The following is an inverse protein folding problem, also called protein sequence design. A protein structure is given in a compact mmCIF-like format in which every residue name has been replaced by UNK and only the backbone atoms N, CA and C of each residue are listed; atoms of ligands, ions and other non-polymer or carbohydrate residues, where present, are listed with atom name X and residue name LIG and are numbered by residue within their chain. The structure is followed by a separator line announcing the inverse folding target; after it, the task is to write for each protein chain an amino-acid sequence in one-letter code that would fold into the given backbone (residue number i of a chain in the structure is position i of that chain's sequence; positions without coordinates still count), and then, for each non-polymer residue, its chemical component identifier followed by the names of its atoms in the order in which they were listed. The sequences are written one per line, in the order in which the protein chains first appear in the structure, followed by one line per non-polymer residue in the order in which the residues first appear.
data_IF_659020950076
#
_entry.id   IF_659020950076
#
_cell.length_a   1.000
_cell.length_b   1.000
_cell.length_c   1.000
_cell.angle_alpha   90.00
_cell.angle_beta   90.00
_cell.angle_gamma   90.00
#
_symmetry.space_group_name_H-M   'P 1'
#
loop_
_entity.id
_entity.type
_entity.pdbx_description
1 polymer ?
#
# COMPACT_ATOMS: atom_id res chain seq x y z
N UNK A 1 -40.96 36.51 -5.83
CA UNK A 1 -41.79 36.97 -4.35
C UNK A 1 -42.02 36.14 -3.63
N UNK A 2 -42.23 35.13 -2.68
CA UNK A 2 -42.59 34.34 -2.70
C UNK A 2 -43.03 34.39 -0.64
N UNK A 3 -44.05 34.44 -0.08
CA UNK A 3 -43.95 34.69 1.64
C UNK A 3 -43.22 33.49 2.55
N UNK A 4 -42.87 34.36 3.49
CA UNK A 4 -42.28 33.69 4.58
C UNK A 4 -43.73 32.94 5.29
N UNK A 5 -43.73 32.08 5.82
CA UNK A 5 -45.18 31.50 7.08
C UNK A 5 -44.27 31.24 7.99
N UNK A 6 -44.18 32.49 9.15
CA UNK A 6 -44.06 32.23 10.98
C UNK A 6 -45.01 31.51 11.42
N UNK A 7 -44.65 30.00 11.99
CA UNK A 7 -45.48 29.86 12.93
C UNK A 7 -44.12 29.94 14.16
N UNK A 8 -45.52 30.17 15.19
CA UNK A 8 -44.76 30.71 17.00
C UNK A 8 -45.65 29.65 17.22
N UNK A 9 -45.12 29.07 18.03
CA UNK A 9 -45.40 27.44 19.33
C UNK A 9 -45.56 28.45 20.80
N UNK A 10 -46.14 28.50 21.52
CA UNK A 10 -46.12 29.32 22.42
C UNK A 10 -45.97 28.01 23.33
N UNK A 11 -44.66 27.63 24.25
CA UNK A 11 -44.51 26.73 25.19
C UNK A 11 -44.80 27.01 26.59
N UNK A 12 -46.35 26.98 27.15
CA UNK A 12 -46.44 26.90 28.67
C UNK A 12 -45.30 26.09 29.64
N UNK A 13 -44.41 26.48 30.70
CA UNK A 13 -43.92 25.82 31.34
C UNK A 13 -44.21 26.01 32.56
N UNK A 14 -45.02 24.52 33.05
CA UNK A 14 -45.10 24.68 34.23
C UNK A 14 -43.91 23.90 35.49
N UNK A 15 -44.04 24.67 36.71
CA UNK A 15 -42.72 24.75 37.21
C UNK A 15 -43.29 24.14 38.72
N UNK A 16 -42.85 22.53 38.84
CA UNK A 16 -43.36 21.62 40.03
C UNK A 16 -41.92 22.07 41.17
N UNK A 17 -42.00 22.51 42.39
CA UNK A 17 -41.07 22.60 43.03
C UNK A 17 -41.22 21.23 43.96
N UNK A 18 -40.09 20.55 43.58
CA UNK A 18 -40.01 19.22 44.25
C UNK A 18 -38.95 19.62 45.25
N UNK A 19 -38.95 19.16 46.90
CA UNK A 19 -37.78 19.69 47.73
C UNK A 19 -37.02 18.07 47.22
N UNK A 20 -35.89 18.51 47.22
CA UNK A 20 -34.58 18.15 46.98
C UNK A 20 -34.01 17.96 48.74
N UNK A 21 -34.06 16.64 49.31
CA UNK A 21 -33.11 16.17 50.35
C UNK A 21 -31.75 15.96 50.19
N UNK A 22 -30.91 16.64 51.01
CA UNK A 22 -29.70 17.08 50.68
C UNK A 22 -28.77 15.59 51.01
N UNK A 23 -28.66 14.94 50.18
CA UNK A 23 -27.67 13.81 50.35
C UNK A 23 -26.34 14.11 50.36
N UNK A 24 -25.63 14.01 51.42
CA UNK A 24 -23.95 14.62 51.50
C UNK A 24 -22.97 13.72 50.19
N UNK A 25 -22.39 14.29 49.79
CA UNK A 25 -21.71 13.55 48.97
C UNK A 25 -20.74 12.85 49.19
N UNK A 26 -21.01 11.47 49.08
CA UNK A 26 -19.51 10.85 49.51
C UNK A 26 -18.50 11.13 48.61
N UNK A 27 -17.25 11.36 48.71
CA UNK A 27 -16.44 11.66 47.88
C UNK A 27 -16.03 10.06 47.52
N UNK A 28 -16.54 9.64 46.61
CA UNK A 28 -15.83 8.54 45.76
C UNK A 28 -14.69 9.12 45.11
N UNK A 29 -13.54 8.56 45.73
CA UNK A 29 -12.21 9.04 44.87
C UNK A 29 -12.35 7.68 44.41
N UNK A 30 -12.56 8.36 42.87
CA UNK A 30 -12.08 7.07 41.57
C UNK A 30 -10.79 6.27 41.57
N UNK A 31 -10.49 5.05 41.99
CA UNK A 31 -8.84 5.21 41.90
C UNK A 31 -8.58 5.48 40.36
N UNK A 32 -7.36 6.44 40.65
CA UNK A 32 -6.70 6.58 39.50
C UNK A 32 -5.99 5.38 38.24
N UNK A 33 -6.17 6.18 37.17
CA UNK A 33 -6.44 4.75 36.43
C UNK A 33 -5.00 4.18 35.86
N UNK A 34 -4.65 3.15 36.15
CA UNK A 34 -3.40 2.92 36.14
C UNK A 34 -2.52 3.01 34.69
N UNK A 35 -1.43 3.63 34.92
CA UNK A 35 -1.34 3.93 33.25
C UNK A 35 -1.28 2.33 32.25
N UNK A 36 -2.18 2.60 31.05
CA UNK A 36 -2.17 1.70 30.26
C UNK A 36 -1.09 1.86 29.33
N UNK A 37 0.03 0.58 29.21
CA UNK A 37 1.08 0.68 28.27
C UNK A 37 0.56 1.38 26.74
N UNK A 38 1.59 1.53 26.33
CA UNK A 38 1.59 1.96 24.68
C UNK A 38 0.50 0.58 23.93
N UNK A 39 0.16 1.32 23.34
CA UNK A 39 -1.14 0.75 22.22
C UNK A 39 -0.90 0.46 21.02
N UNK A 40 -1.12 -0.66 20.33
CA UNK A 40 -0.13 -1.02 18.47
C UNK A 40 -1.08 -0.56 17.74
N UNK A 41 -0.30 0.91 17.27
CA UNK A 41 -1.12 1.75 15.92
C UNK A 41 -1.15 0.80 14.91
N UNK A 42 0.05 -0.14 14.69
CA UNK A 42 0.10 -0.58 13.03
C UNK A 42 1.48 -1.56 13.28
N UNK A 43 0.91 -3.43 12.75
CA UNK A 43 2.50 -3.74 12.65
C UNK A 43 2.51 -3.91 11.28
N UNK A 44 3.32 -3.42 10.27
CA UNK A 44 3.72 -3.07 9.01
C UNK A 44 5.10 -3.99 8.50
N UNK A 45 4.86 -5.43 7.80
CA UNK A 45 5.57 -5.85 6.50
C UNK A 45 5.67 -5.55 5.45
N UNK A 46 7.01 -5.87 4.96
CA UNK A 46 7.47 -5.79 3.10
C UNK A 46 8.54 -6.61 2.88
N UNK A 47 8.61 -6.51 1.56
CA UNK A 47 9.74 -7.24 0.94
C UNK A 47 10.44 -5.93 0.08
N UNK A 48 11.19 -5.21 0.35
CA UNK A 48 12.21 -4.00 -0.66
C UNK A 48 12.97 -4.22 -1.33
N UNK A 49 13.38 -3.66 -2.22
CA UNK A 49 14.62 -3.39 -2.77
C UNK A 49 15.64 -2.94 -2.57
N UNK A 50 16.88 -3.13 -2.31
CA UNK A 50 17.62 -2.81 -1.95
C UNK A 50 19.05 -2.87 -2.56
N UNK A 51 19.46 -1.34 -3.15
CA UNK A 51 20.17 -1.14 -3.96
C UNK A 51 21.23 0.03 -4.01
N UNK A 52 22.40 0.41 -4.00
CA UNK A 52 23.23 1.76 -3.98
C UNK A 52 22.42 3.31 -4.04
N UNK A 53 21.45 3.11 -5.28
CA UNK A 53 20.69 3.87 -5.84
C UNK A 53 19.18 3.81 -4.69
N UNK A 54 18.98 2.89 -4.15
CA UNK A 54 17.54 3.15 -3.51
C UNK A 54 17.52 2.09 -2.40
N UNK A 55 18.19 2.15 -1.71
CA UNK A 55 18.71 2.05 -0.52
C UNK A 55 17.76 2.41 1.08
N UNK A 56 17.04 2.05 1.37
CA UNK A 56 15.41 2.44 2.36
C UNK A 56 15.87 3.08 3.45
N UNK A 57 17.06 2.27 4.09
CA UNK A 57 17.97 2.49 5.32
C UNK A 57 18.81 3.48 5.26
N UNK A 58 18.98 5.08 5.10
CA UNK A 58 20.50 5.32 4.91
C UNK A 58 21.89 4.44 5.54
N UNK A 59 21.31 3.50 6.96
CA UNK A 59 22.80 3.40 7.64
C UNK A 59 22.93 1.99 6.91
N UNK A 60 22.75 1.30 5.92
CA UNK A 60 23.21 0.34 5.00
C UNK A 60 24.23 0.65 4.47
N UNK A 61 25.63 0.70 5.01
CA UNK A 61 26.62 0.88 3.84
C UNK A 61 26.21 1.39 2.55
N UNK A 62 27.08 2.29 1.60
CA UNK A 62 27.24 2.13 0.07
C UNK A 62 27.92 1.23 -0.55
N UNK A 63 28.93 0.84 -0.09
CA UNK A 63 29.50 -0.36 -0.29
C UNK A 63 29.05 -2.23 0.04
N UNK A 64 27.80 -2.16 0.15
CA UNK A 64 27.60 -3.33 0.71
C UNK A 64 26.58 -4.10 -0.35
N UNK A 65 27.11 -5.55 -0.63
CA UNK A 65 26.22 -6.25 -1.70
C UNK A 65 25.00 -6.63 -0.86
N UNK A 66 23.75 -5.96 -1.45
CA UNK A 66 22.59 -5.48 -1.03
C UNK A 66 21.52 -5.69 -2.22
N UNK A 67 21.04 -6.32 -2.25
CA UNK A 67 19.54 -6.37 -3.64
C UNK A 67 17.69 -6.51 -2.84
N UNK A 68 18.23 -6.96 -1.36
CA UNK A 68 16.89 -7.42 -1.01
C UNK A 68 16.91 -6.53 0.40
N UNK A 69 15.54 -6.37 0.92
CA UNK A 69 15.40 -5.75 2.58
C UNK A 69 13.97 -6.13 3.01
N UNK A 70 14.45 -6.87 3.97
CA UNK A 70 12.84 -7.86 4.55
C UNK A 70 12.22 -6.79 6.17
N UNK A 71 11.11 -6.63 5.99
CA UNK A 71 10.73 -5.70 6.94
C UNK A 71 9.83 -6.27 8.03
N UNK A 72 10.01 -5.96 9.11
CA UNK A 72 8.77 -5.78 10.13
C UNK A 72 8.62 -4.59 11.28
N UNK A 73 8.01 -3.77 10.87
CA UNK A 73 7.76 -2.53 11.87
C UNK A 73 6.57 -2.65 12.48
N UNK A 74 6.68 -2.40 14.08
CA UNK A 74 5.92 -2.23 14.86
C UNK A 74 5.63 -0.42 15.13
N UNK A 75 4.47 -0.21 15.34
CA UNK A 75 4.56 1.48 15.35
C UNK A 75 3.54 1.28 16.71
N UNK A 76 3.83 2.32 17.50
CA UNK A 76 3.21 2.15 19.13
C UNK A 76 2.29 3.83 19.32
N UNK A 77 1.34 3.79 19.60
CA UNK A 77 0.92 4.83 19.98
C UNK A 77 0.31 5.42 21.57
N UNK A 78 -0.27 6.54 22.05
CA UNK A 78 -0.90 6.63 23.44
C UNK A 78 -2.22 5.68 23.41
N UNK A 79 -3.02 5.19 24.66
CA UNK A 79 -4.12 4.88 23.93
C UNK A 79 -5.29 5.63 24.38
N UNK A 80 -4.89 6.89 24.97
CA UNK A 80 -5.92 7.75 25.63
C UNK A 80 -6.27 9.09 24.18
N UNK A 81 -4.81 9.07 23.62
CA UNK A 81 -4.43 10.13 23.04
C UNK A 81 -4.13 10.06 21.27
N UNK A 82 -4.35 8.71 20.83
CA UNK A 82 -3.66 8.45 19.89
C UNK A 82 -2.35 9.07 19.20
N UNK A 83 -1.58 9.62 20.18
CA UNK A 83 -0.48 10.16 19.88
C UNK A 83 0.81 8.97 19.66
N UNK A 84 1.52 9.19 18.62
CA UNK A 84 2.67 8.30 18.18
C UNK A 84 3.23 8.48 19.18
N UNK A 85 4.43 7.06 19.59
CA UNK A 85 4.88 7.27 20.88
C UNK A 85 6.88 6.38 20.17
N UNK A 86 6.24 5.47 20.46
CA UNK A 86 7.67 4.68 19.93
C UNK A 86 7.53 3.67 18.94
N UNK A 87 8.63 3.19 18.26
CA UNK A 87 8.32 1.94 16.93
C UNK A 87 9.54 1.00 17.45
N UNK A 88 9.25 -0.41 16.67
CA UNK A 88 10.24 -1.25 16.94
C UNK A 88 10.17 -2.05 15.38
N UNK A 89 11.38 -1.96 14.91
CA UNK A 89 11.83 -1.92 13.83
C UNK A 89 12.89 -3.36 13.72
N UNK A 90 12.71 -4.78 13.32
CA UNK A 90 12.94 -5.95 12.79
C UNK A 90 13.25 -5.76 11.79
N UNK A 91 14.44 -5.99 11.35
CA UNK A 91 14.88 -5.92 9.51
C UNK A 91 15.76 -7.29 9.34
N UNK A 92 16.10 -7.39 7.58
CA UNK A 92 17.20 -8.05 7.44
C UNK A 92 17.14 -7.46 6.37
N UNK A 93 19.47 -7.14 5.99
CA UNK A 93 19.11 -6.97 3.94
C UNK A 93 20.52 -7.98 3.37
N UNK A 94 20.32 -8.09 2.16
CA UNK A 94 21.38 -8.55 1.56
C UNK A 94 21.18 -9.40 0.16
N UNK A 95 21.75 -10.32 0.05
CA UNK A 95 21.66 -10.81 -1.07
C UNK A 95 20.41 -11.95 -1.31
N UNK A 96 19.52 -11.85 -2.01
CA UNK A 96 18.67 -13.15 -2.16
C UNK A 96 18.55 -14.54 -2.32
N UNK A 97 18.10 -15.34 -1.66
CA UNK A 97 18.69 -16.96 -1.45
C UNK A 97 17.41 -17.56 -2.99
N UNK A 98 18.53 -17.80 -4.01
CA UNK A 98 17.68 -17.85 -5.12
C UNK A 98 16.38 -19.47 -4.69
N UNK A 99 15.32 -18.89 -5.36
CA UNK A 99 14.47 -19.97 -5.07
C UNK A 99 13.22 -19.81 -3.73
N UNK A 100 13.95 -18.94 -2.70
CA UNK A 100 13.25 -18.73 -1.31
C UNK A 100 12.74 -17.22 -1.51
N UNK A 101 12.22 -16.94 -0.52
CA UNK A 101 12.31 -15.46 -0.21
C UNK A 101 13.12 -14.68 0.93
N UNK A 102 14.17 -15.90 1.40
CA UNK A 102 15.17 -15.59 1.91
C UNK A 102 16.04 -14.70 1.69
N UNK A 103 17.05 -14.38 2.17
CA UNK A 103 18.01 -13.96 2.34
C UNK A 103 19.29 -15.01 2.75
N UNK A 104 20.67 -14.83 1.83
CA UNK A 104 21.74 -15.87 1.74
C UNK A 104 22.21 -15.68 3.01
N UNK A 105 22.39 -16.70 3.73
CA UNK A 105 23.05 -16.63 5.45
C UNK A 105 21.85 -16.29 6.04
N UNK A 106 20.88 -15.84 6.02
CA UNK A 106 19.67 -15.08 7.19
C UNK A 106 19.82 -13.31 6.67
N UNK A 107 21.08 -13.12 5.64
CA UNK A 107 21.37 -11.70 5.51
C UNK A 107 21.73 -10.64 6.99
N UNK A 108 22.55 -9.84 6.62
CA UNK A 108 22.47 -8.73 7.74
C UNK A 108 21.17 -8.38 8.73
N UNK A 109 21.07 -8.87 10.08
CA UNK A 109 20.05 -8.37 10.99
C UNK A 109 20.19 -7.03 11.20
N UNK A 110 19.09 -5.89 11.31
CA UNK A 110 18.62 -4.74 11.59
C UNK A 110 17.99 -4.73 12.70
N UNK A 111 17.80 -4.22 14.52
CA UNK A 111 17.00 -4.20 15.40
C UNK A 111 17.05 -2.33 15.76
N UNK A 112 15.84 -1.57 15.32
CA UNK A 112 15.87 -0.29 15.88
C UNK A 112 14.82 -0.30 16.62
N UNK A 113 14.62 0.57 17.64
CA UNK A 113 13.67 1.33 19.45
C UNK A 113 13.81 2.32 19.05
N UNK A 114 13.19 3.44 18.73
CA UNK A 114 12.85 5.00 19.01
C UNK A 114 12.03 5.61 19.08
N UNK A 115 11.57 6.96 18.81
CA UNK A 115 10.47 7.53 18.73
C UNK A 115 10.12 7.69 17.25
N UNK A 116 8.63 7.68 16.72
CA UNK A 116 8.09 7.94 15.01
C UNK A 116 7.23 9.32 15.66
N UNK A 117 6.72 9.74 14.61
CA UNK A 117 5.89 10.89 14.49
C UNK A 117 5.10 10.77 13.08
N UNK A 118 3.78 11.84 12.93
CA UNK A 118 3.08 12.20 11.88
C UNK A 118 3.90 12.93 11.01
N UNK A 119 3.71 13.72 10.00
CA UNK A 119 4.18 14.73 9.42
C UNK A 119 3.28 14.58 7.97
N UNK A 120 3.00 15.70 7.64
CA UNK A 120 2.65 16.50 5.97
C UNK A 120 3.35 16.13 5.12
N UNK A 121 2.97 15.77 3.75
CA UNK A 121 3.68 16.41 2.35
C UNK A 121 4.38 15.27 2.33
N UNK A 122 4.64 14.78 1.15
CA UNK A 122 5.60 14.31 0.00
C UNK A 122 5.62 15.56 -1.27
N UNK A 123 6.56 14.99 -2.02
CA UNK A 123 7.19 16.18 -3.05
C UNK A 123 6.17 16.79 -3.76
N UNK A 124 5.18 15.68 -4.37
CA UNK A 124 4.08 15.64 -5.13
C UNK A 124 2.89 16.15 -4.22
N UNK A 125 3.20 15.90 -3.43
CA UNK A 125 1.46 16.40 -2.45
C UNK A 125 1.70 16.91 -0.95
N UNK A 126 1.64 18.11 -0.63
CA UNK A 126 1.59 18.90 0.14
C UNK A 126 0.65 18.15 1.34
N UNK A 127 -0.31 17.47 1.17
CA UNK A 127 -1.30 17.18 2.60
C UNK A 127 -1.01 16.01 2.99
N UNK A 128 -0.88 15.14 1.83
CA UNK A 128 -0.30 13.88 2.16
C UNK A 128 0.31 13.40 3.51
N UNK A 129 -0.06 11.98 4.51
CA UNK A 129 0.13 12.16 5.76
C UNK A 129 1.35 11.52 5.54
N UNK A 130 2.60 11.37 5.96
CA UNK A 130 3.79 10.38 6.16
C UNK A 130 4.07 10.52 7.73
N UNK A 131 4.53 9.14 7.71
CA UNK A 131 4.91 8.59 9.12
C UNK A 131 6.81 8.59 8.97
N UNK A 132 7.54 8.86 10.10
CA UNK A 132 8.75 9.21 9.95
C UNK A 132 9.21 8.56 11.40
N UNK A 133 9.92 8.03 11.34
CA UNK A 133 10.90 6.94 12.37
C UNK A 133 12.43 7.34 12.49
N UNK A 134 12.48 7.72 13.73
CA UNK A 134 13.80 8.97 13.68
C UNK A 134 13.51 9.60 13.49
N UNK A 135 12.76 10.72 13.82
CA UNK A 135 12.56 12.19 13.37
C UNK A 135 14.05 13.33 14.08
N UNK A 136 14.44 12.71 15.09
CA UNK A 136 15.80 13.58 15.89
C UNK A 136 16.66 13.47 14.86
N UNK A 137 16.89 12.34 13.88
CA UNK A 137 17.86 12.04 13.56
C UNK A 137 18.07 12.11 12.18
N UNK A 138 17.99 13.13 11.18
CA UNK A 138 17.87 13.13 9.54
C UNK A 138 18.58 12.21 8.80
N UNK A 139 19.87 11.47 9.56
CA UNK A 139 20.74 10.99 8.55
C UNK A 139 20.46 9.74 9.14
N UNK A 140 19.59 9.23 10.02
CA UNK A 140 18.84 7.83 10.25
C UNK A 140 16.73 7.71 9.84
N UNK A 141 16.74 9.42 9.47
CA UNK A 141 15.05 9.52 9.35
C UNK A 141 14.77 8.20 8.10
N UNK A 142 13.32 7.56 8.56
CA UNK A 142 12.97 6.92 7.29
C UNK A 142 11.23 7.47 7.37
N UNK A 143 11.11 7.84 6.31
CA UNK A 143 9.46 8.32 5.68
C UNK A 143 8.90 7.44 5.46
N UNK A 144 7.44 7.58 5.65
CA UNK A 144 6.76 6.23 4.40
C UNK A 144 5.26 7.33 4.47
N UNK A 145 5.05 7.13 3.37
CA UNK A 145 3.71 7.75 2.71
C UNK A 145 2.55 6.95 3.30
N UNK A 146 1.78 7.27 4.17
CA UNK A 146 0.47 6.45 4.41
C UNK A 146 -0.60 6.27 3.13
N UNK A 147 -0.89 5.72 2.31
CA UNK A 147 -1.32 5.33 1.27
C UNK A 147 -2.95 4.98 1.67
N UNK A 148 -2.72 4.29 2.74
CA UNK A 148 -4.06 3.81 3.45
C UNK A 148 -3.52 3.39 4.86
N UNK A 149 -4.92 3.04 5.99
CA UNK A 149 -4.17 2.75 7.02
C UNK A 149 -3.84 1.24 6.87
N UNK A 150 -3.99 0.34 5.45
CA UNK A 150 -3.37 -0.81 5.70
C UNK A 150 -1.79 -0.61 4.81
N UNK A 151 -1.64 0.46 4.53
CA UNK A 151 -0.72 0.39 3.35
C UNK A 151 -0.07 2.24 3.62
N UNK A 152 1.47 1.32 3.74
CA UNK A 152 2.52 1.97 3.94
C UNK A 152 3.60 2.29 2.42
N UNK A 153 3.96 3.77 1.99
CA UNK A 153 5.07 3.43 0.70
C UNK A 153 6.33 4.18 1.11
N UNK A 154 7.38 3.66 1.11
CA UNK A 154 8.70 3.81 1.84
C UNK A 154 9.38 5.24 0.54
N UNK A 155 9.57 6.45 1.51
CA UNK A 155 9.54 7.34 0.71
C UNK A 155 11.56 7.88 0.44
N UNK A 156 11.62 7.82 -0.24
CA UNK A 156 13.21 8.52 -0.11
C UNK A 156 13.65 10.31 0.93
N UNK A 157 14.86 10.99 0.89
CA UNK A 157 15.39 11.73 1.14
C UNK A 157 14.34 13.05 1.01
N UNK A 158 14.13 12.88 -0.27
CA UNK A 158 13.43 14.05 -0.64
C UNK A 158 11.96 14.11 -0.69
N UNK A 159 11.27 12.97 0.10
CA UNK A 159 9.90 12.52 0.41
C UNK A 159 9.09 12.28 -1.16
N UNK A 160 9.80 11.79 -2.12
CA UNK A 160 9.74 11.31 -2.84
C UNK A 160 9.20 9.49 -2.77
N UNK A 161 8.12 9.18 -3.66
CA UNK A 161 7.74 7.43 -3.57
C UNK A 161 9.44 6.96 -4.43
N UNK A 162 9.90 5.76 -3.99
CA UNK A 162 10.94 5.06 -4.35
C UNK A 162 10.48 3.81 -4.82
N UNK A 163 10.42 4.07 -6.22
CA UNK A 163 9.93 3.28 -7.27
C UNK A 163 10.80 1.79 -7.40
N UNK A 164 10.27 0.23 -7.42
CA UNK A 164 10.69 -0.51 -7.33
C UNK A 164 10.74 -1.07 -8.59
N UNK A 165 10.78 -2.78 -8.77
CA UNK A 165 11.47 -3.29 -10.00
C UNK A 165 10.10 -4.76 -9.89
N UNK A 166 10.61 -5.12 -11.18
CA UNK A 166 9.42 -6.25 -11.44
C UNK A 166 9.84 -7.18 -10.37
N UNK A 167 10.56 -7.14 -9.56
CA UNK A 167 10.61 -8.59 -8.06
C UNK A 167 10.30 -8.04 -6.66
N UNK A 168 10.34 -6.51 -6.12
CA UNK A 168 9.95 -5.91 -5.37
C UNK A 168 9.16 -4.64 -5.55
N UNK A 169 8.80 -3.94 -4.21
CA UNK A 169 8.32 -2.80 -4.39
C UNK A 169 8.50 -2.18 -2.93
N UNK A 170 8.28 -0.73 -3.23
CA UNK A 170 8.59 -0.16 -1.57
C UNK A 170 7.05 0.07 -0.20
N UNK A 171 6.27 -1.16 -0.91
CA UNK A 171 5.12 -0.91 -0.05
C UNK A 171 4.93 -1.53 1.10
N UNK A 172 4.96 -1.16 1.95
CA UNK A 172 4.65 -2.45 3.54
C UNK A 172 3.23 -2.88 4.04
N UNK A 173 2.71 -3.75 4.14
CA UNK A 173 1.50 -4.04 4.31
C UNK A 173 0.92 -4.73 5.68
N UNK A 174 -0.16 -3.80 6.09
CA UNK A 174 -0.52 -4.22 7.39
C UNK A 174 -0.52 -5.68 7.77
N UNK A 175 0.36 -6.03 8.51
CA UNK A 175 0.10 -7.69 8.68
C UNK A 175 -0.21 -8.25 10.14
N UNK A 176 -0.85 -7.15 11.21
CA UNK A 176 -1.38 -7.54 12.43
C UNK A 176 -2.60 -8.80 12.95
N UNK A 177 -2.97 -8.24 11.79
CA UNK A 177 -4.37 -9.56 12.03
C UNK A 177 -4.55 -10.66 10.41
N UNK A 178 -3.69 -11.01 9.84
CA UNK A 178 -3.62 -11.75 8.79
C UNK A 178 -3.08 -12.95 9.44
N UNK A 179 -3.72 -13.90 9.15
CA UNK A 179 -3.65 -15.70 9.31
C UNK A 179 -2.16 -16.07 8.38
N UNK A 180 -1.18 -16.64 9.45
CA UNK A 180 -0.01 -17.30 8.56
C UNK A 180 -0.37 -17.86 6.76
N UNK A 181 0.20 -17.73 5.81
CA UNK A 181 -0.46 -18.70 4.77
C UNK A 181 0.58 -19.76 5.14
N UNK A 182 -0.19 -20.51 5.59
CA UNK A 182 0.17 -22.06 5.82
C UNK A 182 -0.51 -22.98 4.72
N UNK A 183 -0.03 -22.88 3.24
CA UNK A 183 -0.21 -23.33 2.22
C UNK A 183 1.10 -24.95 2.30
N UNK A 184 0.78 -25.79 1.85
CA UNK A 184 1.62 -26.91 1.90
C UNK A 184 2.36 -27.13 -0.02
N UNK A 185 3.52 -26.77 0.00
CA UNK A 185 3.81 -26.86 -1.23
C UNK A 185 2.91 -27.70 -2.17
N UNK A 186 2.54 -27.30 -3.28
CA UNK A 186 1.89 -28.03 -4.20
C UNK A 186 3.05 -27.89 -5.62
N UNK A 187 3.15 -28.59 -6.53
CA UNK A 187 3.88 -28.62 -7.38
C UNK A 187 3.28 -27.51 -8.23
N UNK A 188 3.44 -26.60 -9.04
CA UNK A 188 3.13 -25.53 -9.90
C UNK A 188 2.89 -26.70 -11.43
N UNK A 189 1.88 -26.08 -12.02
CA UNK A 189 1.42 -26.61 -13.38
C UNK A 189 2.55 -26.58 -13.95
N UNK A 190 2.68 -26.96 -14.97
CA UNK A 190 3.78 -27.32 -16.29
C UNK A 190 3.59 -25.72 -16.80
N UNK A 191 4.85 -24.81 -17.23
CA UNK A 191 4.31 -23.60 -17.66
C UNK A 191 3.59 -23.53 -19.12
N UNK A 192 2.64 -23.45 -19.39
CA UNK A 192 2.29 -23.13 -20.67
C UNK A 192 3.27 -23.01 -21.76
N UNK A 193 3.14 -23.74 -22.53
CA UNK A 193 4.52 -22.55 -24.28
C UNK A 193 3.51 -20.96 -24.03
N UNK A 194 4.84 -19.97 -24.01
CA UNK A 194 4.48 -18.84 -24.02
C UNK A 194 3.93 -18.28 -25.98
N UNK A 195 2.45 -17.99 -25.98
CA UNK A 195 2.32 -17.82 -27.29
C UNK A 195 3.68 -16.66 -27.45
N UNK A 196 3.59 -15.83 -29.18
CA UNK A 196 4.29 -14.88 -29.35
C UNK A 196 4.02 -13.77 -28.81
N UNK A 197 4.49 -12.55 -28.06
CA UNK A 197 4.00 -11.67 -27.55
C UNK A 197 3.39 -10.73 -28.91
N UNK A 198 2.31 -10.19 -29.07
CA UNK A 198 1.70 -9.21 -29.80
C UNK A 198 2.54 -8.17 -30.33
N UNK A 199 2.41 -7.71 -31.53
CA UNK A 199 3.16 -6.59 -31.53
C UNK A 199 2.18 -5.26 -30.48
N UNK A 200 2.91 -4.30 -30.71
CA UNK A 200 2.02 -3.08 -30.32
C UNK A 200 1.15 -2.60 -31.51
N UNK A 201 0.19 -2.12 -31.22
CA UNK A 201 -0.78 -1.71 -32.00
C UNK A 201 0.04 -0.47 -32.91
N UNK A 202 -1.24 -0.69 -34.21
CA UNK A 202 -1.05 0.27 -35.32
C UNK A 202 -0.92 1.58 -34.59
N UNK A 203 -0.20 3.11 -34.92
CA UNK A 203 -1.01 4.32 -34.28
C UNK A 203 -0.79 4.66 -32.57
N UNK A 204 -0.30 3.63 -32.06
CA UNK A 204 -0.05 3.43 -30.43
C UNK A 204 1.13 4.12 -30.52
N UNK A 205 1.48 4.35 -28.65
CA UNK A 205 2.58 4.45 -28.10
C UNK A 205 2.40 4.14 -27.20
N UNK A 206 3.68 3.52 -26.21
CA UNK A 206 4.09 3.21 -24.96
C UNK A 206 3.68 4.63 -23.82
N UNK A 207 2.44 4.62 -22.90
CA UNK A 207 2.24 5.05 -22.19
C UNK A 207 3.19 4.52 -20.68
N UNK A 208 3.05 4.01 -20.49
CA UNK A 208 3.91 2.99 -19.01
C UNK A 208 4.09 1.67 -19.22
N UNK A 209 5.20 0.91 -19.00
CA UNK A 209 5.75 -0.35 -18.64
C UNK A 209 5.39 -0.30 -16.93
N UNK A 210 4.85 -1.23 -16.79
CA UNK A 210 4.55 -1.56 -15.14
C UNK A 210 4.83 -2.66 -14.52
N UNK A 211 5.72 -3.01 -13.58
CA UNK A 211 6.03 -4.43 -13.03
C UNK A 211 5.86 -4.94 -12.05
N UNK A 212 5.29 -5.80 -11.24
CA UNK A 212 4.53 -6.41 -9.84
C UNK A 212 4.91 -7.81 -9.83
N UNK A 213 4.83 -8.10 -8.42
CA UNK A 213 4.59 -9.55 -7.66
C UNK A 213 2.92 -9.22 -6.75
N UNK A 214 2.16 -10.34 -6.95
CA UNK A 214 0.97 -10.22 -6.31
C UNK A 214 1.14 -11.36 -5.28
N UNK A 215 0.20 -11.56 -4.35
CA UNK A 215 0.31 -12.89 -3.33
C UNK A 215 -1.13 -13.53 -4.27
N UNK A 216 -0.82 -14.81 -4.43
CA UNK A 216 -2.33 -15.82 -5.19
C UNK A 216 -3.34 -15.29 -4.24
N UNK A 217 -4.17 -15.12 -4.63
CA UNK A 217 -5.12 -14.46 -4.01
C UNK A 217 -6.45 -14.15 -5.07
N UNK A 218 -7.72 -15.10 -4.39
CA UNK A 218 -8.67 -14.45 -5.36
C UNK A 218 -8.92 -13.46 -5.87
N UNK A 219 -8.67 -12.18 -5.75
CA UNK A 219 -8.96 -11.20 -6.95
C UNK A 219 -7.18 -11.16 -7.75
N UNK A 220 -6.34 -11.50 -7.66
CA UNK A 220 -5.62 -11.87 -8.61
C UNK A 220 -5.14 -12.42 -9.17
N UNK A 221 -6.10 -14.37 -8.76
CA UNK A 221 -6.43 -15.21 -9.51
C UNK A 221 -7.32 -14.88 -10.76
N UNK A 222 -8.50 -14.12 -10.71
CA UNK A 222 -9.53 -13.82 -11.20
C UNK A 222 -9.11 -12.82 -12.38
N UNK A 223 -8.20 -11.98 -12.18
CA UNK A 223 -7.59 -10.68 -13.33
C UNK A 223 -6.33 -11.33 -13.83
N UNK A 224 -5.81 -12.17 -13.79
CA UNK A 224 -4.60 -12.89 -14.17
C UNK A 224 -5.38 -14.28 -14.83
N UNK A 225 -6.12 -14.92 -14.52
CA UNK A 225 -6.51 -16.56 -14.63
C UNK A 225 -5.60 -17.08 -14.69
N UNK A 226 -4.43 -17.11 -14.29
CA UNK A 226 -3.83 -18.20 -13.46
C UNK A 226 -4.68 -19.12 -12.72
N UNK A 227 -4.27 -20.16 -13.25
CA UNK A 227 -4.66 -21.66 -12.33
C UNK A 227 -4.52 -21.51 -11.40
N UNK A 228 -5.31 -21.56 -10.26
CA UNK A 228 -5.12 -21.78 -8.95
C UNK A 228 -4.25 -23.26 -8.19
N UNK A 229 -3.59 -23.29 -8.04
CA UNK A 229 -3.01 -24.73 -7.74
C UNK A 229 -2.42 -24.47 -5.83
N UNK A 230 -2.26 -25.36 -5.13
CA UNK A 230 -1.58 -25.49 -3.86
C UNK A 230 -0.30 -24.80 -3.66
N UNK A 231 0.02 -23.99 -2.52
CA UNK A 231 1.39 -24.00 -2.50
C UNK A 231 1.48 -22.57 -3.85
N UNK A 232 1.00 -21.35 -4.45
CA UNK A 232 0.92 -20.28 -4.88
C UNK A 232 1.29 -19.63 -4.41
N UNK A 233 2.61 -18.63 -3.92
CA UNK A 233 3.13 -17.83 -3.35
C UNK A 233 2.77 -16.53 -3.82
N UNK A 234 3.07 -16.44 -5.04
CA UNK A 234 3.04 -15.21 -6.01
C UNK A 234 2.93 -14.96 -6.95
N UNK A 235 2.22 -13.97 -8.18
CA UNK A 235 1.93 -14.18 -9.17
C UNK A 235 3.25 -12.84 -9.46
N UNK A 236 3.51 -13.41 -10.71
CA UNK A 236 4.37 -12.30 -11.45
C UNK A 236 4.00 -11.85 -12.52
N UNK A 237 3.87 -10.35 -12.78
CA UNK A 237 3.33 -9.82 -14.02
C UNK A 237 3.43 -8.01 -14.12
N UNK A 238 3.59 -8.00 -15.28
CA UNK A 238 4.22 -6.86 -16.47
C UNK A 238 2.46 -6.45 -17.11
N UNK A 239 2.38 -4.95 -17.06
CA UNK A 239 1.02 -4.46 -17.84
C UNK A 239 1.86 -2.90 -18.50
N UNK A 240 1.57 -3.21 -19.87
CA UNK A 240 2.32 -2.39 -20.37
C UNK A 240 0.72 -1.57 -20.58
N UNK A 241 0.50 -0.33 -20.37
CA UNK A 241 -0.61 0.96 -21.28
C UNK A 241 -0.38 1.52 -22.44
N UNK A 242 -1.14 1.50 -23.39
CA UNK A 242 -0.63 1.81 -24.57
C UNK A 242 -1.52 3.57 -24.52
N UNK A 243 -1.32 4.15 -25.71
CA UNK A 243 -2.02 5.39 -25.60
C UNK A 243 -2.36 5.57 -26.97
N UNK A 244 -3.12 6.45 -27.99
CA UNK A 244 -3.13 6.82 -29.34
C UNK A 244 -1.66 7.77 -29.26
N UNK A 245 -1.29 7.44 -30.16
CA UNK A 245 -0.12 8.62 -30.67
C UNK A 245 -0.04 9.92 -31.27
N UNK A 246 -1.04 9.99 -31.68
CA UNK A 246 -2.02 11.61 -32.08
C UNK A 246 -2.36 12.46 -30.88
N UNK A 247 -3.11 11.87 -30.08
CA UNK A 247 -4.15 12.53 -29.41
C UNK A 247 -3.29 12.05 -27.92
N UNK A 248 -2.63 11.18 -27.37
CA UNK A 248 -2.07 10.62 -26.23
C UNK A 248 -3.57 10.16 -25.12
N UNK A 249 -5.01 9.56 -25.73
CA UNK A 249 -6.08 8.97 -25.34
C UNK A 249 -5.12 7.79 -24.80
N UNK A 250 -5.92 6.83 -23.94
CA UNK A 250 -6.02 5.89 -23.18
C UNK A 250 -6.30 4.51 -24.62
N UNK A 251 -5.73 3.45 -25.35
CA UNK A 251 -5.79 2.95 -26.58
C UNK A 251 -6.22 1.61 -25.49
N UNK A 252 -5.09 0.89 -25.64
CA UNK A 252 -5.47 -0.88 -24.86
C UNK A 252 -4.53 -0.64 -24.45
N UNK A 253 -4.33 -2.23 -23.37
CA UNK A 253 -3.72 -2.65 -22.79
C UNK A 253 -2.52 -4.07 -23.11
N UNK A 254 -1.19 -4.09 -23.20
CA UNK A 254 -0.94 -5.63 -22.68
C UNK A 254 -0.20 -6.39 -21.50
N UNK A 255 -1.27 -7.08 -20.61
CA UNK A 255 -0.94 -7.75 -19.42
C UNK A 255 -0.15 -8.89 -20.31
N UNK A 256 0.94 -9.28 -19.31
CA UNK A 256 1.96 -10.39 -19.38
C UNK A 256 1.70 -11.35 -18.02
N UNK A 257 1.58 -12.49 -17.99
CA UNK A 257 1.77 -12.62 -16.87
C UNK A 257 2.40 -14.34 -16.85
N UNK A 258 2.72 -14.83 -16.04
CA UNK A 258 3.30 -16.70 -16.19
C UNK A 258 2.53 -17.13 -17.17
N UNK A 259 3.14 -17.33 -18.62
CA UNK A 259 2.27 -18.40 -19.64
C UNK A 259 0.90 -17.81 -20.23
N UNK A 260 0.72 -16.22 -19.59
CA UNK A 260 -0.45 -16.08 -20.72
C UNK A 260 -0.18 -14.35 -20.91
N UNK A 261 -0.54 -13.79 -22.04
CA UNK A 261 -0.95 -12.42 -22.12
C UNK A 261 -2.37 -12.33 -21.85
N UNK A 262 -2.94 -11.06 -22.07
CA UNK A 262 -4.15 -10.49 -22.59
C UNK A 262 -3.93 -9.09 -22.79
N UNK A 263 -5.06 -9.05 -24.07
CA UNK A 263 -5.48 -7.46 -24.26
C UNK A 263 -6.67 -6.80 -24.32
N UNK A 264 -6.81 -5.72 -24.11
CA UNK A 264 -8.16 -5.02 -24.01
C UNK A 264 -8.02 -3.61 -23.94
N UNK A 265 -9.21 -2.88 -23.59
CA UNK A 265 -9.11 -1.64 -23.82
C UNK A 265 -8.70 -0.70 -22.28
N UNK A 266 -8.26 0.02 -21.88
CA UNK A 266 -8.12 0.76 -20.95
C UNK A 266 -8.32 2.53 -21.37
N UNK A 267 -9.14 2.66 -19.81
CA UNK A 267 -9.48 4.02 -19.97
C UNK A 267 -8.68 4.99 -18.37
N UNK A 268 -9.13 6.00 -17.92
CA UNK A 268 -8.87 6.81 -16.87
C UNK A 268 -9.99 7.39 -16.22
N UNK A 269 -10.32 7.18 -15.44
CA UNK A 269 -11.13 7.91 -14.54
C UNK A 269 -11.12 8.48 -13.30
N UNK A 270 -11.90 9.36 -12.62
CA UNK A 270 -11.74 9.88 -11.49
C UNK A 270 -12.54 9.88 -10.48
N UNK A 271 -12.10 10.15 -8.99
CA UNK A 271 -12.89 9.75 -7.94
C UNK A 271 -12.61 8.48 -7.30
N UNK A 272 -12.41 8.25 -6.25
CA UNK A 272 -12.40 7.27 -5.12
C UNK A 272 -13.26 7.84 -3.96
N UNK A 273 -13.70 6.98 -2.86
CA UNK A 273 -14.23 7.35 -1.62
C UNK A 273 -13.33 8.00 -0.74
N UNK A 274 -13.40 9.12 -0.25
CA UNK A 274 -12.91 9.98 0.28
C UNK A 274 -11.34 10.65 -0.58
N UNK A 275 -11.78 10.90 -1.92
CA UNK A 275 -10.46 11.52 -2.50
C UNK A 275 -11.47 11.24 -4.12
N UNK A 276 -11.96 12.23 -4.63
CA UNK A 276 -12.68 12.88 -5.80
C UNK A 276 -11.84 13.25 -6.36
N UNK A 277 -10.41 13.51 -6.82
CA UNK A 277 -9.71 14.20 -7.50
C UNK A 277 -8.75 12.76 -7.79
N UNK A 278 -8.97 11.61 -6.61
CA UNK A 278 -8.01 10.13 -7.11
C UNK A 278 -7.82 9.72 -8.45
N UNK A 279 -7.05 9.65 -9.01
CA UNK A 279 -6.62 8.92 -10.84
C UNK A 279 -6.47 7.29 -10.33
N UNK A 280 -7.94 6.64 -11.64
CA UNK A 280 -7.65 5.20 -11.44
C UNK A 280 -7.56 4.72 -13.23
N UNK A 281 -6.94 3.84 -13.38
CA UNK A 281 -6.78 3.34 -14.62
C UNK A 281 -7.49 1.86 -14.21
N UNK A 282 -8.54 1.99 -15.18
CA UNK A 282 -9.36 0.74 -15.29
C UNK A 282 -9.39 0.07 -16.89
N UNK A 283 -8.77 -1.15 -16.97
CA UNK A 283 -8.70 -2.41 -17.78
C UNK A 283 -10.06 -3.06 -18.11
N UNK A 284 -10.75 -3.22 -19.27
CA UNK A 284 -11.71 -3.95 -19.35
C UNK A 284 -11.00 -5.47 -20.13
N UNK A 285 -11.17 -6.52 -18.79
CA UNK A 285 -11.22 -7.92 -19.17
C UNK A 285 -11.37 -8.96 -19.96
N UNK A 286 -12.57 -8.43 -20.28
CA UNK A 286 -14.23 -9.37 -21.62
C UNK A 286 -14.83 -8.25 -21.52
N UNK A 287 -15.19 -9.29 -22.47
CA UNK A 287 -17.02 -8.53 -23.41
C UNK A 287 -17.98 -8.59 -22.17
N UNK A 288 -17.82 -9.44 -21.27
CA UNK A 288 -19.19 -9.06 -20.09
C UNK A 288 -18.63 -7.77 -19.10
N UNK A 289 -17.74 -6.82 -19.62
CA UNK A 289 -17.46 -5.98 -18.73
C UNK A 289 -17.08 -6.12 -17.35
N UNK A 290 -16.38 -6.82 -17.26
CA UNK A 290 -15.38 -7.10 -15.82
C UNK A 290 -14.13 -6.50 -16.11
N UNK A 291 -14.03 -5.27 -15.02
CA UNK A 291 -12.98 -4.14 -15.04
C UNK A 291 -12.07 -4.37 -13.60
N UNK A 292 -10.65 -4.00 -14.27
CA UNK A 292 -9.60 -4.45 -12.65
C UNK A 292 -8.72 -2.70 -12.84
N UNK A 293 -9.39 -2.21 -11.52
CA UNK A 293 -8.62 -0.96 -11.57
C UNK A 293 -7.58 -0.78 -10.47
N UNK A 294 -6.60 0.62 -10.81
CA UNK A 294 -5.53 0.74 -10.47
C UNK A 294 -5.33 2.52 -9.90
N UNK A 295 -5.46 2.32 -8.56
CA UNK A 295 -5.29 3.56 -8.53
C UNK A 295 -3.42 4.48 -8.59
N UNK A 296 -3.45 5.25 -9.88
CA UNK A 296 -2.52 5.88 -9.87
C UNK A 296 -2.38 6.97 -8.39
N UNK A 297 -0.98 6.76 -7.91
CA UNK A 297 -0.32 7.63 -6.60
C UNK A 297 0.58 8.85 -7.24
N UNK A 298 1.11 8.29 -8.57
CA UNK A 298 1.70 9.36 -9.27
C UNK A 298 2.09 8.49 -10.24
N UNK A 299 2.93 8.81 -11.61
CA UNK A 299 3.46 8.30 -12.72
C UNK A 299 4.58 7.19 -12.73
N UNK A 300 4.73 6.84 -11.32
CA UNK A 300 5.74 5.37 -11.32
C UNK A 300 5.14 4.55 -10.36
N UNK A 301 3.58 4.22 -9.68
CA UNK A 301 3.18 3.78 -9.25
C UNK A 301 1.71 3.58 -9.24
N UNK A 302 1.49 2.15 -9.55
CA UNK A 302 -0.04 1.62 -9.74
C UNK A 302 -0.21 1.02 -8.34
N UNK A 303 -1.34 0.83 -7.46
CA UNK A 303 -2.18 0.13 -6.45
C UNK A 303 -3.54 -0.63 -6.81
N UNK A 304 -3.60 -1.92 -6.90
CA UNK A 304 -4.40 -2.29 -7.31
C UNK A 304 -5.37 -2.19 -6.11
N UNK A 305 -7.10 -1.48 -6.27
CA UNK A 305 -8.21 -2.12 -5.77
C UNK A 305 -9.24 -3.02 -6.14
N UNK A 306 -10.08 -3.35 -5.49
CA UNK A 306 -11.31 -4.14 -5.55
C UNK A 306 -12.31 -3.27 -6.21
N UNK A 307 -13.65 -4.36 -6.28
CA UNK A 307 -14.46 -3.71 -7.37
C UNK A 307 -14.90 -2.60 -6.42
N UNK A 308 -15.30 -2.50 -4.91
CA UNK A 308 -15.53 -1.41 -4.16
C UNK A 308 -14.57 -0.18 -3.99
N UNK A 309 -13.61 -0.26 -5.06
CA UNK A 309 -12.67 0.97 -5.40
C UNK A 309 -11.91 1.01 -3.74
N UNK A 310 -11.84 0.00 -3.12
CA UNK A 310 -10.71 -0.22 -1.54
C UNK A 310 -9.48 -0.95 -2.50
N UNK A 311 -8.17 -0.30 -1.55
CA UNK A 311 -6.78 -0.99 -1.95
C UNK A 311 -7.36 -1.99 -1.69
N UNK A 312 -5.89 -3.29 -2.04
CA UNK A 312 -6.06 -4.63 -1.77
C UNK A 312 -5.03 -4.59 -0.47
N UNK A 313 -4.79 -4.92 0.53
CA UNK A 313 -3.51 -4.79 0.86
C UNK A 313 -3.04 -6.66 0.66
N UNK A 314 -1.65 -6.47 0.73
CA UNK A 314 -0.63 -7.47 0.39
C UNK A 314 -0.26 -8.55 1.39
N UNK A 315 0.71 -9.07 1.94
CA UNK A 315 1.00 -9.87 2.96
C UNK A 315 2.56 -9.77 2.86
N UNK A 316 3.35 -10.10 4.45
CA UNK A 316 4.49 -9.76 4.55
C UNK A 316 5.64 -9.62 3.51
N UNK A 317 5.22 -10.46 2.44
CA UNK A 317 6.42 -10.66 1.57
C UNK A 317 6.13 -10.33 0.25
N UNK A 318 4.47 -9.58 -0.34
CA UNK A 318 3.90 -9.92 -1.59
C UNK A 318 2.91 -8.51 -1.51
N UNK A 319 3.08 -7.96 -2.62
CA UNK A 319 2.05 -6.21 -2.44
C UNK A 319 1.26 -6.32 -3.51
N UNK A 320 0.03 -5.23 -3.69
CA UNK A 320 -0.63 -4.86 -5.07
C UNK A 320 -0.05 -4.31 -5.96
N UNK A 321 1.15 -3.77 -5.64
CA UNK A 321 2.12 -2.35 -6.17
C UNK A 321 2.56 -2.97 -7.66
N UNK A 322 2.11 -2.14 -8.37
CA UNK A 322 3.15 -1.90 -9.79
C UNK A 322 3.73 -1.00 -9.56
N UNK A 323 5.70 -0.90 -10.00
CA UNK A 323 6.16 -0.30 -10.34
C UNK A 323 6.55 -0.02 -11.40
N UNK A 324 7.08 1.29 -12.18
CA UNK A 324 7.33 2.02 -13.54
C UNK A 324 8.85 1.25 -13.54
N UNK A 325 8.78 0.45 -15.35
CA UNK A 325 10.35 0.28 -15.61
C UNK A 325 10.63 0.37 -16.74
N UNK A 326 9.61 1.17 -17.62
CA UNK A 326 10.31 1.44 -18.98
C UNK A 326 11.18 3.19 -18.98
N UNK A 327 11.58 3.34 -17.54
CA UNK A 327 12.25 4.77 -17.47
C UNK A 327 13.44 3.74 -16.46
N UNK A 328 14.29 3.36 -17.70
CA UNK A 328 15.31 2.76 -17.25
C UNK A 328 16.76 2.25 -18.02
N UNK A 329 15.71 1.96 -19.60
CA UNK A 329 16.96 1.66 -20.27
C UNK A 329 17.31 2.67 -21.10
N UNK A 330 18.26 3.79 -20.57
CA UNK A 330 19.08 4.75 -20.95
C UNK A 330 20.67 4.22 -20.27
#
# INVERSE_FOLDING_TARGET
MKPYFHVFMLAVTLWTLTACATVSPQIITTPSPVPRGPEIHGVFAGVTPCSSLTRPLPQIPADTDCEQMIWNLVLYQDPETGTPTTYHLESAYGLPKQNTNDLVGGGTPIVMESKWTMTTGTKTDPEAIVYQINPDDPQRTVSFLKVSDDLLHVLNSEKALLVGNGAWSYTLNRVGNQKPVNEPPGSPPEPPTRPPLPPMPEGSSVFGVFDGRTPCHAVALEFTKVASFPGCLKIKWRLTLYQDSATGAPSTYLFMGTGTYREGAWTIVRGMDGDPDAVVYQLQLDDAGQLVSFLSVDENHLFLVDRGMNLLVGNALFSYTLSRTDRGTQ
#
